data_IF_890549824635
#
_entry.id   IF_890549824635
#
_cell.length_a   1.000
_cell.length_b   1.000
_cell.length_c   1.000
_cell.angle_alpha   90.00
_cell.angle_beta   90.00
_cell.angle_gamma   90.00
#
_symmetry.space_group_name_H-M   'P 1'
#
loop_
_entity.id
_entity.type
_entity.pdbx_description
1 polymer ?
#
# COMPACT_ATOMS: atom_id res chain seq x y z
N UNK A 1 5.43 -7.90 -16.63
CA UNK A 1 4.78 -7.49 -15.51
C UNK A 1 5.30 -6.72 -14.82
N UNK A 2 5.13 -5.94 -13.75
CA UNK A 2 6.41 -5.02 -12.77
C UNK A 2 6.32 -5.30 -11.62
N UNK A 3 7.26 -5.29 -11.13
CA UNK A 3 7.21 -5.94 -9.58
C UNK A 3 6.24 -4.99 -8.87
N UNK A 4 5.86 -5.32 -7.60
CA UNK A 4 5.70 -4.35 -6.96
C UNK A 4 7.12 -4.07 -5.40
N UNK A 5 7.17 -3.37 -5.78
CA UNK A 5 7.83 -2.33 -4.52
C UNK A 5 7.33 -1.80 -3.19
N UNK A 6 8.11 -1.56 -2.48
CA UNK A 6 7.53 -0.08 -0.85
C UNK A 6 6.64 1.26 -1.70
N UNK A 7 5.49 0.64 -2.06
CA UNK A 7 4.95 2.35 -2.65
C UNK A 7 3.34 2.62 -1.87
N UNK A 8 3.61 4.40 -1.50
CA UNK A 8 2.36 4.72 -1.06
C UNK A 8 1.11 4.29 -1.69
N UNK A 9 0.18 4.06 -1.80
CA UNK A 9 -0.91 4.32 -2.57
C UNK A 9 -1.51 5.75 -3.23
N UNK A 10 -0.88 6.88 -2.28
CA UNK A 10 -0.93 8.15 -2.17
C UNK A 10 -0.06 8.65 -4.17
N UNK A 11 0.99 7.54 -3.52
CA UNK A 11 1.80 7.71 -5.10
C UNK A 11 1.26 7.31 -6.43
N UNK A 12 0.36 6.14 -5.98
CA UNK A 12 -0.32 5.55 -7.26
C UNK A 12 -1.29 6.32 -7.60
N UNK A 13 -2.23 7.09 -6.99
CA UNK A 13 -3.09 7.57 -7.25
C UNK A 13 -2.47 9.39 -7.83
N UNK A 14 -1.43 9.40 -7.39
CA UNK A 14 -0.98 10.78 -8.40
C UNK A 14 -0.56 10.45 -9.78
N UNK A 15 -0.03 8.77 -9.69
CA UNK A 15 0.53 8.32 -10.89
C UNK A 15 -1.07 8.54 -12.26
N UNK A 16 -1.36 7.75 -11.24
CA UNK A 16 -2.82 7.56 -12.62
C UNK A 16 -3.32 8.81 -12.99
N UNK A 17 -3.30 9.75 -12.02
CA UNK A 17 -4.13 11.41 -12.86
C UNK A 17 -3.04 12.02 -13.65
N UNK A 18 -1.70 11.52 -13.21
CA UNK A 18 -0.93 12.35 -14.50
C UNK A 18 -1.10 11.39 -15.53
N UNK A 19 -1.21 9.92 -15.61
CA UNK A 19 -1.20 9.12 -16.70
C UNK A 19 -2.77 9.56 -17.56
N UNK A 20 -3.91 10.01 -16.85
CA UNK A 20 -5.08 10.26 -17.21
C UNK A 20 -4.97 11.86 -18.09
N UNK A 21 -4.24 12.62 -17.52
CA UNK A 21 -4.23 14.07 -18.46
C UNK A 21 -2.88 13.43 -19.48
N UNK A 22 -1.97 12.91 -19.19
CA UNK A 22 -1.29 12.44 -20.40
C UNK A 22 -2.04 11.79 -21.36
N UNK A 23 -2.82 10.57 -21.35
CA UNK A 23 -3.45 10.28 -22.41
C UNK A 23 -4.84 11.41 -23.21
N UNK A 24 -5.39 12.52 -22.32
CA UNK A 24 -5.99 13.38 -22.82
C UNK A 24 -5.04 14.41 -23.74
N UNK A 25 -4.19 14.92 -23.42
CA UNK A 25 -3.19 15.73 -24.21
C UNK A 25 -2.61 15.27 -24.72
N UNK A 26 -2.71 13.89 -25.32
CA UNK A 26 -2.19 13.78 -26.70
C UNK A 26 -1.98 14.05 -27.88
N UNK A 27 -1.35 14.34 -28.52
CA UNK A 27 -1.04 14.25 -29.95
C UNK A 27 -1.33 13.31 -30.79
N UNK A 28 -2.03 12.89 -31.94
CA UNK A 28 -1.93 11.69 -32.95
C UNK A 28 -1.17 11.29 -33.27
N UNK A 29 0.82 11.37 -32.93
CA UNK A 29 2.01 10.92 -32.91
C UNK A 29 2.05 10.32 -31.96
N UNK A 30 1.79 10.12 -30.63
CA UNK A 30 1.59 9.25 -29.73
C UNK A 30 0.75 8.19 -29.29
N UNK A 31 -0.34 8.17 -30.17
CA UNK A 31 -1.38 6.86 -30.33
C UNK A 31 -0.52 5.64 -30.62
N UNK A 32 0.97 5.50 -31.23
CA UNK A 32 0.93 4.21 -31.31
C UNK A 32 2.05 4.41 -30.10
N UNK A 33 2.22 4.93 -29.29
CA UNK A 33 2.69 4.27 -27.91
C UNK A 33 1.91 3.65 -27.34
N UNK A 34 0.94 4.05 -27.42
CA UNK A 34 -0.88 3.51 -26.62
C UNK A 34 -1.04 2.38 -27.08
N UNK A 35 -0.41 1.78 -28.12
CA UNK A 35 -1.50 0.75 -29.13
C UNK A 35 -0.61 -1.01 -27.99
N UNK A 36 0.34 -0.65 -27.38
CA UNK A 36 0.97 -1.78 -26.61
C UNK A 36 0.53 -1.78 -24.86
N UNK A 37 -1.09 -1.18 -24.66
CA UNK A 37 -1.44 -0.67 -23.25
C UNK A 37 -2.51 -1.80 -23.38
N UNK A 38 -2.87 -2.93 -22.80
CA UNK A 38 -3.88 -3.89 -22.43
C UNK A 38 -4.59 -3.41 -22.70
N UNK A 39 -5.55 -1.86 -22.25
CA UNK A 39 -6.81 -1.22 -22.30
C UNK A 39 -7.05 -1.05 -23.94
N UNK A 40 -5.52 -0.72 -24.67
CA UNK A 40 -6.07 -0.72 -26.54
C UNK A 40 -5.87 -1.94 -27.41
N UNK A 41 -5.79 -3.09 -26.44
CA UNK A 41 -5.39 -4.25 -27.03
C UNK A 41 -6.39 -4.43 -28.62
N UNK A 42 -5.77 -4.64 -29.53
CA UNK A 42 -6.72 -5.42 -30.59
C UNK A 42 -8.17 -3.57 -30.60
N UNK A 43 -7.73 -2.81 -30.92
CA UNK A 43 -8.13 -1.45 -31.06
C UNK A 43 -7.18 -0.64 -32.52
N UNK A 44 -7.97 -0.40 -33.06
CA UNK A 44 -7.02 0.52 -34.78
C UNK A 44 -7.12 2.35 -34.02
N UNK A 45 -5.91 2.75 -34.65
CA UNK A 45 -5.83 3.90 -34.19
C UNK A 45 -6.58 4.98 -34.49
N UNK A 46 -7.89 5.05 -34.71
CA UNK A 46 -9.46 5.78 -35.09
C UNK A 46 -9.83 5.23 -33.84
N UNK A 47 -10.08 3.98 -33.41
CA UNK A 47 -10.46 3.56 -32.02
C UNK A 47 -10.01 3.59 -30.79
N UNK A 48 -8.68 4.08 -30.92
CA UNK A 48 -7.59 4.11 -29.82
C UNK A 48 -8.32 5.69 -29.42
N UNK A 49 -7.97 6.55 -30.36
CA UNK A 49 -8.40 7.79 -30.20
C UNK A 49 -9.91 8.81 -29.87
N UNK A 50 -10.40 7.40 -30.21
CA UNK A 50 -12.46 7.56 -29.51
C UNK A 50 -12.48 6.94 -28.26
N UNK A 51 -11.21 5.79 -27.68
CA UNK A 51 -11.48 5.57 -26.65
C UNK A 51 -11.05 6.73 -25.35
N UNK A 52 -10.03 6.99 -26.05
CA UNK A 52 -8.74 8.40 -24.97
C UNK A 52 -9.56 9.55 -24.51
N UNK A 53 -10.84 9.51 -25.58
CA UNK A 53 -11.83 10.78 -25.07
C UNK A 53 -12.76 9.88 -23.68
N UNK A 54 -13.12 8.70 -23.87
CA UNK A 54 -14.10 8.39 -23.24
C UNK A 54 -13.07 7.85 -21.58
N UNK A 55 -11.86 7.81 -21.89
CA UNK A 55 -11.11 7.19 -20.79
C UNK A 55 -11.73 8.13 -19.50
N UNK A 56 -11.61 6.77 -18.42
CA UNK A 56 -11.96 7.50 -17.04
C UNK A 56 -11.17 7.39 -16.26
N UNK A 57 -10.54 7.75 -15.09
CA UNK A 57 -9.74 7.41 -13.65
C UNK A 57 -9.98 6.35 -13.54
N UNK A 58 -11.14 5.49 -13.38
CA UNK A 58 -11.18 3.75 -13.04
C UNK A 58 -10.69 3.13 -13.83
N UNK A 59 -10.50 3.35 -15.50
CA UNK A 59 -10.10 2.37 -16.52
C UNK A 59 -8.39 2.33 -15.92
N UNK A 60 -7.44 3.58 -15.63
CA UNK A 60 -6.22 3.99 -15.56
C UNK A 60 -6.21 3.37 -14.32
N UNK A 61 -6.86 3.00 -13.37
CA UNK A 61 -6.66 2.11 -12.26
C UNK A 61 -6.72 0.72 -12.37
N UNK A 62 -7.47 -0.07 -13.38
CA UNK A 62 -7.54 -1.06 -13.99
C UNK A 62 -5.98 -0.91 -14.89
N UNK A 63 -5.68 -0.50 -15.23
CA UNK A 63 -4.33 -0.15 -16.22
C UNK A 63 -3.20 -0.59 -15.38
N UNK A 64 -2.95 0.37 -14.24
CA UNK A 64 -2.16 0.19 -13.48
C UNK A 64 -2.24 -1.17 -12.32
N UNK A 65 -3.57 -1.68 -12.28
CA UNK A 65 -3.72 -3.17 -11.58
C UNK A 65 -2.93 -4.31 -12.59
N UNK A 66 -3.03 -3.94 -13.31
CA UNK A 66 -2.65 -5.03 -14.41
C UNK A 66 -1.62 -4.94 -14.84
N UNK A 67 -0.67 -4.22 -14.75
CA UNK A 67 0.83 -3.82 -14.87
C UNK A 67 1.40 -4.71 -13.62
N UNK A 68 0.91 -4.64 -12.45
CA UNK A 68 1.86 -5.35 -11.32
C UNK A 68 0.37 -6.87 -11.12
N UNK A 69 0.41 -7.09 -12.17
CA UNK A 69 -0.55 -8.32 -12.36
C UNK A 69 -1.69 -8.89 -11.53
N UNK A 70 -2.85 -7.89 -10.91
CA UNK A 70 -3.79 -7.76 -10.30
C UNK A 70 -4.74 -7.45 -11.58
N UNK A 71 -5.96 -8.59 -11.30
CA UNK A 71 -7.41 -7.66 -12.21
C UNK A 71 -8.34 -6.72 -11.84
N UNK A 72 -8.35 -6.31 -10.57
CA UNK A 72 -8.98 -5.45 -10.29
C UNK A 72 -7.67 -4.31 -8.86
N UNK A 73 -8.40 -3.37 -9.80
CA UNK A 73 -7.91 -2.32 -8.81
C UNK A 73 -7.88 -2.26 -7.39
N UNK A 74 -9.31 -2.55 -6.55
CA UNK A 74 -9.26 -2.99 -5.36
C UNK A 74 -8.69 -4.27 -4.78
N UNK A 75 -7.86 -5.23 -5.71
CA UNK A 75 -7.04 -6.01 -5.09
C UNK A 75 -5.41 -5.53 -5.27
N UNK A 76 -5.28 -4.74 -5.72
CA UNK A 76 -4.11 -3.91 -5.52
C UNK A 76 -3.80 -2.36 -4.38
N UNK A 77 -4.95 -1.94 -4.24
CA UNK A 77 -5.19 -1.23 -3.68
C UNK A 77 -5.36 -1.77 -2.10
N UNK A 78 -5.74 -2.77 -1.93
CA UNK A 78 -5.67 -4.01 -0.74
C UNK A 78 -4.29 -4.27 -0.36
N UNK A 79 -3.58 -4.69 -0.97
CA UNK A 79 -2.12 -5.32 -0.78
C UNK A 79 -1.52 -4.15 -0.55
N UNK A 80 -1.64 -3.26 -1.25
CA UNK A 80 -0.70 -2.08 -0.71
C UNK A 80 -1.13 -1.69 0.76
N UNK A 81 -2.17 -1.33 0.74
CA UNK A 81 -2.88 -0.70 2.45
C UNK A 81 -2.24 -1.76 3.50
N UNK A 82 -2.72 -3.41 3.07
CA UNK A 82 -2.24 -4.14 4.30
C UNK A 82 -0.62 -4.03 4.60
N UNK A 83 0.45 -3.83 3.66
CA UNK A 83 1.79 -3.85 3.46
C UNK A 83 2.57 -2.72 4.50
N UNK A 84 1.35 -1.47 4.00
CA UNK A 84 1.92 0.54 4.21
C UNK A 84 0.91 1.08 5.43
N UNK A 85 0.02 -0.08 5.98
CA UNK A 85 -1.15 0.67 7.17
C UNK A 85 -0.24 1.32 8.15
N UNK A 86 0.82 0.45 8.55
CA UNK A 86 1.98 1.02 9.40
C UNK A 86 3.13 1.84 9.84
N UNK A 87 3.03 2.57 8.01
CA UNK A 87 4.57 2.81 7.79
C UNK A 87 4.11 4.67 7.84
N UNK A 88 5.18 5.05 8.83
CA UNK A 88 5.29 6.53 8.51
C UNK A 88 6.48 6.94 8.15
N UNK A 89 6.33 7.86 7.18
CA UNK A 89 7.78 8.38 7.06
C UNK A 89 8.57 9.38 8.00
N UNK A 90 7.76 9.94 8.48
CA UNK A 90 8.33 11.29 9.94
C UNK A 90 8.36 10.46 10.80
N UNK A 91 8.00 9.30 11.20
CA UNK A 91 8.65 8.14 12.63
C UNK A 91 10.01 7.23 12.25
N UNK A 92 10.76 7.68 11.22
CA UNK A 92 11.63 6.69 10.98
C UNK A 92 12.47 6.60 12.34
N UNK A 93 12.66 7.65 13.06
CA UNK A 93 13.76 7.90 14.31
C UNK A 93 13.20 7.28 15.51
N UNK A 94 12.08 6.71 15.38
CA UNK A 94 10.87 6.39 16.50
C UNK A 94 11.41 4.51 16.91
N UNK A 95 12.02 4.37 15.16
CA UNK A 95 12.20 2.62 15.37
C UNK A 95 13.12 2.40 15.79
N UNK A 96 13.49 1.69 16.89
CA UNK A 96 14.51 0.98 17.77
C UNK A 96 15.12 -0.25 17.04
N UNK A 97 14.60 -0.80 16.32
CA UNK A 97 15.95 -1.87 15.24
C UNK A 97 14.49 -2.38 14.23
N UNK A 98 15.43 -2.55 13.30
CA UNK A 98 15.12 -2.71 11.96
C UNK A 98 15.44 -4.43 11.67
N UNK A 99 14.60 -5.59 11.30
CA UNK A 99 14.96 -7.03 10.68
C UNK A 99 14.70 -7.58 9.31
N UNK A 100 15.61 -7.93 8.52
CA UNK A 100 14.86 -8.73 7.70
C UNK A 100 14.22 -10.38 7.32
N UNK A 101 14.59 -10.87 8.63
CA UNK A 101 13.88 -12.27 9.41
C UNK A 101 13.11 -12.35 10.38
N UNK A 102 11.81 -12.39 10.60
CA UNK A 102 10.76 -12.98 11.40
C UNK A 102 11.24 -13.28 12.57
N UNK A 103 11.98 -14.76 12.61
CA UNK A 103 12.43 -15.22 13.61
C UNK A 103 13.15 -14.15 14.78
N UNK A 104 14.15 -13.39 13.75
CA UNK A 104 14.94 -12.63 14.64
C UNK A 104 14.60 -11.61 15.15
N UNK A 105 13.45 -11.01 14.66
CA UNK A 105 12.84 -9.59 15.02
C UNK A 105 11.85 -10.63 16.54
N UNK A 106 10.99 -11.49 16.27
CA UNK A 106 10.26 -12.28 17.30
C UNK A 106 10.90 -12.47 19.01
N UNK A 107 12.21 -12.71 18.61
CA UNK A 107 13.59 -13.45 19.24
C UNK A 107 13.60 -12.13 20.20
N UNK A 108 14.14 -11.06 19.22
CA UNK A 108 14.69 -9.75 19.57
C UNK A 108 13.24 -8.99 20.95
N UNK A 109 11.82 -9.54 20.18
CA UNK A 109 10.93 -8.80 20.27
C UNK A 109 10.63 -9.11 22.44
N UNK A 110 10.89 -10.89 22.29
CA UNK A 110 10.48 -11.75 23.60
C UNK A 110 11.48 -11.35 24.91
N UNK A 111 13.15 -11.05 23.90
CA UNK A 111 13.63 -10.93 25.02
C UNK A 111 14.04 -9.08 25.61
N UNK A 112 13.64 -7.99 24.90
CA UNK A 112 13.73 -6.79 25.10
C UNK A 112 12.54 -6.10 25.14
N UNK A 113 11.68 -7.06 24.38
CA UNK A 113 9.97 -5.76 24.80
C UNK A 113 10.19 -4.96 23.53
N UNK A 114 8.76 -4.18 23.51
CA UNK A 114 8.80 -3.50 22.51
C UNK A 114 7.07 -3.87 21.33
N UNK A 115 6.72 -2.78 20.75
CA UNK A 115 6.32 -3.52 19.86
C UNK A 115 6.59 -3.81 18.32
N UNK A 116 6.00 -5.14 17.84
CA UNK A 116 6.88 -6.07 16.85
C UNK A 116 5.59 -5.74 15.30
N UNK A 117 6.25 -4.79 14.63
CA UNK A 117 5.30 -4.22 13.31
C UNK A 117 5.79 -4.76 11.92
N UNK A 118 5.52 -4.65 11.24
CA UNK A 118 6.02 -5.12 9.28
C UNK A 118 5.67 -4.00 8.80
N UNK A 119 6.79 -3.42 8.08
CA UNK A 119 6.79 -2.72 7.06
C UNK A 119 6.78 -3.30 5.58
N UNK A 120 6.21 -3.99 5.02
CA UNK A 120 6.04 -4.92 3.55
C UNK A 120 6.90 -6.01 4.10
N UNK A 121 8.03 -6.05 3.43
CA UNK A 121 9.22 -7.33 3.83
C UNK A 121 9.97 -7.11 4.84
N UNK A 122 10.21 -5.83 6.09
CA UNK A 122 10.40 -6.13 6.95
C UNK A 122 9.68 -5.80 8.25
N UNK A 123 10.71 -6.12 9.11
CA UNK A 123 10.02 -6.14 10.68
C UNK A 123 10.50 -5.11 11.49
N UNK A 124 10.13 -4.53 11.92
CA UNK A 124 10.47 -3.22 12.90
C UNK A 124 10.27 -3.46 14.30
N UNK A 125 11.30 -2.89 15.61
CA UNK A 125 10.50 -3.06 16.87
C UNK A 125 10.44 -1.69 17.29
N UNK A 126 9.18 -0.99 17.80
CA UNK A 126 9.27 0.49 17.95
C UNK A 126 8.77 0.32 19.48
N UNK A 127 9.26 2.06 20.20
CA UNK A 127 8.45 2.43 21.34
C UNK A 127 7.05 2.85 21.01
N UNK A 128 6.65 3.30 22.43
CA UNK A 128 5.28 3.58 22.44
C UNK A 128 4.73 4.76 21.60
N UNK A 129 5.72 5.78 21.75
CA UNK A 129 6.38 7.08 20.62
C UNK A 129 5.34 6.65 18.93
N UNK A 130 5.96 5.72 18.33
CA UNK A 130 5.45 5.44 17.29
C UNK A 130 3.78 4.94 17.10
N UNK A 131 3.65 4.04 18.41
CA UNK A 131 2.11 3.63 18.33
C UNK A 131 1.64 4.96 17.78
N UNK A 132 1.41 6.31 19.15
CA UNK A 132 1.13 7.53 19.56
C UNK A 132 0.91 8.11 18.04
N UNK A 133 2.27 8.00 17.52
CA UNK A 133 2.45 8.54 15.70
C UNK A 133 1.46 7.84 15.05
N UNK A 134 1.43 6.63 14.79
CA UNK A 134 -0.10 6.04 14.66
C UNK A 134 -1.36 6.09 14.84
N UNK A 135 -1.58 6.81 16.30
CA UNK A 135 -2.98 7.15 16.92
C UNK A 135 -3.62 5.51 17.30
N UNK A 136 -2.69 4.64 17.84
CA UNK A 136 -3.14 3.68 18.39
C UNK A 136 -2.89 3.51 19.70
N UNK A 137 -2.20 4.23 20.48
CA UNK A 137 -1.70 4.45 21.66
C UNK A 137 -3.02 3.66 22.76
N UNK A 138 -4.07 4.70 22.64
CA UNK A 138 -5.45 4.43 22.91
C UNK A 138 -5.89 2.74 23.39
N UNK A 139 -5.48 1.90 22.52
CA UNK A 139 -5.65 0.14 22.39
C UNK A 139 -4.97 -0.42 23.14
N UNK A 140 -4.76 -0.34 24.49
CA UNK A 140 -3.57 -0.18 25.56
C UNK A 140 -3.64 -2.08 25.41
N UNK A 141 -5.24 -2.49 26.05
CA UNK A 141 -5.58 -3.60 26.03
C UNK A 141 -5.43 -4.30 24.90
N UNK A 142 -5.64 -4.48 23.72
CA UNK A 142 -5.79 -5.12 22.57
C UNK A 142 -4.70 -4.76 21.73
N UNK A 143 -3.42 -3.92 22.14
CA UNK A 143 -1.80 -4.16 22.06
C UNK A 143 -1.94 -5.49 22.88
N UNK A 144 -2.21 -5.24 24.48
CA UNK A 144 -1.31 -6.66 25.44
C UNK A 144 -2.16 -7.40 25.05
N UNK A 145 -3.15 -8.24 23.87
CA UNK A 145 -3.87 -8.96 24.17
C UNK A 145 -3.46 -9.62 22.54
N UNK A 146 -2.69 -9.23 22.01
CA UNK A 146 -1.48 -9.54 21.03
C UNK A 146 -0.38 -9.72 21.47
N UNK A 147 -0.24 -9.25 22.80
CA UNK A 147 1.18 -10.18 22.98
C UNK A 147 2.31 -8.65 22.00
N UNK A 148 1.73 -7.48 21.82
CA UNK A 148 2.25 -6.66 21.16
C UNK A 148 3.25 -7.24 19.77
N UNK A 149 2.69 -8.04 19.27
CA UNK A 149 3.52 -8.90 18.33
C UNK A 149 1.49 -8.48 17.05
N UNK A 150 2.04 -7.45 15.94
CA UNK A 150 1.02 -7.04 14.61
C UNK A 150 0.83 -8.74 13.47
N UNK A 151 2.07 -9.52 13.62
CA UNK A 151 1.99 -10.22 12.72
C UNK A 151 1.91 -11.37 13.01
N UNK A 152 1.99 -12.26 14.79
CA UNK A 152 1.12 -13.54 14.36
C UNK A 152 0.26 -13.05 15.84
N UNK A 153 -0.46 -12.17 16.05
CA UNK A 153 -1.18 -11.86 16.81
C UNK A 153 -2.10 -13.04 17.75
N UNK A 154 -2.14 -12.93 19.16
CA UNK A 154 -2.55 -13.89 19.75
C UNK A 154 -4.31 -13.81 19.47
N UNK A 155 -4.90 -12.67 19.68
CA UNK A 155 -6.17 -12.39 20.23
C UNK A 155 -6.75 -11.88 18.33
N UNK A 156 -7.75 -12.78 17.78
CA UNK A 156 -8.07 -12.61 15.98
C UNK A 156 -9.01 -10.67 16.51
N UNK A 157 -9.31 -11.17 17.51
CA UNK A 157 -10.39 -9.87 17.64
C UNK A 157 -10.13 -8.57 18.20
N UNK A 158 -8.85 -8.64 18.99
CA UNK A 158 -8.06 -7.34 19.08
C UNK A 158 -7.26 -6.98 17.94
N UNK A 159 -6.88 -7.70 17.65
CA UNK A 159 -6.45 -7.14 15.90
C UNK A 159 -7.43 -6.73 15.43
N UNK A 160 -8.34 -7.56 15.25
CA UNK A 160 -9.34 -6.49 13.90
C UNK A 160 -9.78 -5.18 14.57
N UNK A 161 -9.92 -5.16 15.59
CA UNK A 161 -10.00 -3.46 16.56
C UNK A 161 -8.77 -3.09 16.28
N UNK A 162 -7.71 -3.04 16.18
CA UNK A 162 -6.82 -2.51 15.71
C UNK A 162 -6.71 -1.97 14.65
N UNK A 163 -6.17 -3.05 13.17
CA UNK A 163 -6.79 -2.80 12.01
C UNK A 163 -7.34 -2.22 11.38
N UNK A 164 -8.51 -1.89 12.09
CA UNK A 164 -10.00 -1.39 11.17
C UNK A 164 -9.33 0.47 11.95
N UNK A 165 -8.72 0.69 13.47
CA UNK A 165 -8.37 1.59 13.62
C UNK A 165 -7.40 2.42 12.50
N UNK A 166 -5.90 1.57 11.98
CA UNK A 166 -5.25 1.74 11.33
C UNK A 166 -5.50 2.24 10.07
N UNK A 167 -6.70 1.72 9.42
CA UNK A 167 -6.91 1.61 7.87
C UNK A 167 -7.49 2.66 7.81
N UNK A 168 -8.37 3.73 8.91
CA UNK A 168 -8.91 4.55 9.00
C UNK A 168 -7.81 5.23 9.19
N UNK A 169 -7.04 5.64 10.11
CA UNK A 169 -5.65 6.50 9.96
C UNK A 169 -5.07 6.43 8.47
N UNK A 170 -4.68 5.57 7.85
CA UNK A 170 -4.20 5.56 6.54
C UNK A 170 -5.14 5.96 5.49
N UNK A 171 -6.42 6.30 5.82
CA UNK A 171 -6.91 6.73 4.56
C UNK A 171 -6.94 8.36 4.97
N UNK A 172 -6.38 8.79 6.15
CA UNK A 172 -6.27 10.27 6.57
C UNK A 172 -5.15 10.72 5.35
N UNK A 173 -4.34 9.83 4.97
CA UNK A 173 -2.95 10.29 4.96
C UNK A 173 -3.25 10.81 3.41
#
# INVERSE_FOLDING_TARGET
>A
MKELRPIRLKQLKVEAKLLLKNFKSSSESSIKEYSNQPIFQDLTASEIKNSIKEIRLKDIYHLIASEYGYSRWEDLKLHIVKNDLLFRSNGIGLIHKWFKNYNEASKYHLENGGYLLQFWEDFVICGIEYIRLLKLDSFTEEWRLIEYNWIEPKNEYAYQRLYDKAILQYSLL
#
